data_IF_738120954572
#
_entry.id   IF_738120954572
#
_cell.length_a   1.000
_cell.length_b   1.000
_cell.length_c   1.000
_cell.angle_alpha   90.00
_cell.angle_beta   90.00
_cell.angle_gamma   90.00
#
_symmetry.space_group_name_H-M   'P 1'
#
loop_
_entity.id
_entity.type
_entity.pdbx_description
1 polymer ?
#
# COMPACT_ATOMS: atom_id res chain seq x y z
N UNK A 1 5.61 20.66 -17.50
CA UNK A 1 4.83 19.25 -17.24
C UNK A 1 4.93 19.27 -15.91
N UNK A 2 6.18 19.07 -15.52
CA UNK A 2 6.11 17.79 -14.23
C UNK A 2 6.14 19.22 -13.16
N UNK A 3 6.92 20.50 -13.27
CA UNK A 3 6.86 21.01 -12.43
C UNK A 3 5.02 21.22 -12.09
N UNK A 4 4.44 21.86 -12.96
CA UNK A 4 2.83 22.22 -12.83
C UNK A 4 1.93 21.18 -12.24
N UNK A 5 2.15 19.71 -12.34
CA UNK A 5 1.71 19.00 -11.47
C UNK A 5 1.78 19.03 -10.42
N UNK A 6 3.46 18.93 -9.67
CA UNK A 6 3.93 19.38 -8.65
C UNK A 6 2.90 20.67 -7.58
N UNK A 7 2.89 21.66 -8.24
CA UNK A 7 2.06 22.56 -7.53
C UNK A 7 0.69 22.56 -7.72
N UNK A 8 -0.01 22.00 -8.45
CA UNK A 8 -1.18 21.45 -8.75
C UNK A 8 -1.95 20.30 -7.55
N UNK A 9 -0.78 19.22 -7.31
CA UNK A 9 -0.87 18.28 -6.08
C UNK A 9 -1.10 19.02 -5.02
N UNK A 10 -0.72 20.29 -4.88
CA UNK A 10 -0.78 20.78 -3.40
C UNK A 10 -1.50 22.23 -3.38
N UNK A 11 -2.63 22.00 -3.80
CA UNK A 11 -3.53 23.32 -4.46
C UNK A 11 -5.21 21.97 -3.80
N UNK A 12 -5.64 23.15 -3.33
CA UNK A 12 -7.55 22.28 -3.08
C UNK A 12 -8.43 22.63 -4.19
N UNK A 13 -8.90 21.57 -4.00
CA UNK A 13 -9.95 21.11 -5.50
C UNK A 13 -9.06 21.08 -6.50
N UNK A 14 -7.84 20.75 -6.90
CA UNK A 14 -7.53 20.33 -8.00
C UNK A 14 -7.12 18.92 -8.47
N UNK A 15 -8.01 17.42 -7.89
CA UNK A 15 -8.12 16.53 -8.18
C UNK A 15 -8.33 16.20 -9.59
N UNK A 16 -8.88 16.63 -10.38
CA UNK A 16 -9.53 16.46 -11.79
C UNK A 16 -8.40 16.90 -12.96
N UNK A 17 -7.45 17.76 -12.30
CA UNK A 17 -6.53 18.99 -13.72
C UNK A 17 -5.13 17.58 -13.00
N UNK A 18 -5.18 16.61 -11.42
CA UNK A 18 -4.18 16.19 -11.31
C UNK A 18 -4.57 15.10 -11.88
N UNK A 19 -5.33 14.04 -12.17
CA UNK A 19 -5.89 12.87 -12.65
C UNK A 19 -5.15 13.04 -14.40
N UNK A 20 -6.07 14.11 -14.70
CA UNK A 20 -5.69 14.70 -16.07
C UNK A 20 -3.99 14.72 -16.44
N UNK A 21 -3.22 15.37 -15.34
CA UNK A 21 -2.12 15.17 -16.16
C UNK A 21 -1.34 14.05 -15.40
N UNK A 22 -1.50 13.27 -14.35
CA UNK A 22 -1.10 12.18 -14.22
C UNK A 22 -1.51 11.14 -15.62
N UNK A 23 -2.45 11.23 -16.25
CA UNK A 23 -2.92 10.42 -17.48
C UNK A 23 -1.40 10.92 -18.58
N UNK A 24 -1.57 12.20 -18.63
CA UNK A 24 -0.34 12.82 -19.96
C UNK A 24 1.02 12.12 -19.59
N UNK A 25 1.11 11.94 -18.14
CA UNK A 25 2.44 12.11 -17.84
C UNK A 25 3.06 10.01 -17.34
N UNK A 26 1.84 9.24 -17.47
CA UNK A 26 2.20 7.76 -17.29
C UNK A 26 3.25 7.48 -18.33
N UNK A 27 3.63 7.40 -19.69
CA UNK A 27 4.75 7.01 -20.21
C UNK A 27 5.97 7.24 -19.81
N UNK A 28 6.07 8.69 -18.94
CA UNK A 28 7.21 9.23 -18.52
C UNK A 28 7.74 8.64 -17.17
N UNK A 29 6.97 8.38 -16.23
CA UNK A 29 6.61 7.52 -15.08
C UNK A 29 7.63 6.42 -15.19
N UNK A 30 6.78 5.27 -16.05
CA UNK A 30 7.17 4.04 -16.54
C UNK A 30 8.49 4.28 -17.45
N UNK A 31 8.48 4.71 -18.07
CA UNK A 31 9.98 4.98 -18.48
C UNK A 31 11.28 4.88 -17.37
N UNK A 32 11.16 5.90 -16.13
CA UNK A 32 11.54 6.47 -15.60
C UNK A 32 12.07 5.14 -14.46
N UNK A 33 11.00 4.64 -13.60
CA UNK A 33 10.64 3.78 -13.24
C UNK A 33 11.63 2.21 -13.81
N UNK A 34 11.26 1.90 -14.55
CA UNK A 34 11.81 0.67 -15.81
C UNK A 34 13.14 0.81 -16.09
N UNK A 35 13.96 2.32 -16.55
CA UNK A 35 14.66 2.16 -16.97
C UNK A 35 15.95 2.98 -16.27
N UNK A 36 15.50 3.66 -15.28
CA UNK A 36 16.70 4.57 -14.60
C UNK A 36 16.53 4.22 -13.05
N UNK A 37 15.31 3.47 -12.13
CA UNK A 37 15.17 2.72 -11.09
C UNK A 37 15.78 3.37 -10.09
N UNK A 38 15.19 4.97 -10.21
CA UNK A 38 15.34 5.96 -8.92
C UNK A 38 15.51 5.48 -7.72
N UNK A 39 15.86 5.67 -6.38
CA UNK A 39 15.53 5.82 -5.16
C UNK A 39 13.81 6.45 -5.26
N UNK A 40 13.26 5.19 -4.34
CA UNK A 40 11.71 5.71 -3.73
C UNK A 40 12.00 7.22 -3.47
N UNK A 41 12.39 7.71 -2.69
CA UNK A 41 12.79 9.19 -1.83
C UNK A 41 12.74 10.14 -3.15
N UNK A 42 13.96 9.94 -4.19
CA UNK A 42 13.76 11.39 -5.57
C UNK A 42 12.52 10.83 -6.72
N UNK A 43 11.92 9.55 -6.50
CA UNK A 43 10.57 8.94 -7.43
C UNK A 43 9.54 9.92 -6.57
N UNK A 44 9.17 9.98 -5.48
CA UNK A 44 8.15 10.43 -4.25
C UNK A 44 8.41 11.76 -4.19
N UNK A 45 9.79 12.58 -4.56
CA UNK A 45 9.68 14.14 -4.61
C UNK A 45 9.76 14.57 -5.73
N UNK A 46 9.46 13.90 -7.11
CA UNK A 46 8.98 14.25 -8.13
C UNK A 46 8.00 13.52 -8.54
N UNK A 47 7.06 13.09 -7.92
CA UNK A 47 5.91 12.81 -8.39
C UNK A 47 5.27 12.29 -7.04
N UNK A 48 5.00 13.31 -6.08
CA UNK A 48 4.02 13.43 -5.01
C UNK A 48 2.96 12.32 -5.24
N UNK A 49 1.76 13.04 -6.46
CA UNK A 49 0.92 11.93 -6.13
C UNK A 49 0.53 11.14 -6.37
N UNK A 50 1.65 9.90 -7.74
CA UNK A 50 1.69 8.45 -6.68
C UNK A 50 1.55 8.00 -5.91
N UNK A 51 1.64 8.90 -4.49
CA UNK A 51 1.34 8.57 -3.52
C UNK A 51 0.04 8.84 -2.81
N UNK A 52 -0.55 9.53 -3.47
CA UNK A 52 -2.26 9.06 -3.47
C UNK A 52 -3.14 7.98 -3.55
N UNK A 53 -3.96 7.82 -2.68
CA UNK A 53 -4.58 6.58 -3.01
C UNK A 53 -5.42 6.34 -4.45
N UNK A 54 -5.53 7.67 -4.44
CA UNK A 54 -6.41 7.61 -5.71
C UNK A 54 -6.10 7.78 -7.25
N UNK A 55 -4.48 8.37 -7.01
CA UNK A 55 -3.90 8.37 -8.57
C UNK A 55 -3.06 6.53 -8.52
N UNK A 56 -2.48 6.20 -7.37
CA UNK A 56 -2.39 4.84 -7.12
C UNK A 56 -2.93 3.73 -7.95
N UNK A 57 -4.44 3.73 -7.08
CA UNK A 57 -5.41 3.16 -7.86
C UNK A 57 -5.79 3.02 -9.38
N UNK A 58 -5.60 4.35 -10.11
CA UNK A 58 -5.69 4.55 -11.37
C UNK A 58 -4.46 3.91 -12.09
N UNK A 59 -3.32 4.48 -11.56
CA UNK A 59 -1.87 4.47 -12.04
C UNK A 59 -1.66 2.38 -12.30
N UNK A 60 -2.04 1.81 -11.11
CA UNK A 60 -1.98 -0.20 -11.55
C UNK A 60 -3.27 -0.58 -12.27
N UNK A 61 -4.32 0.15 -12.60
CA UNK A 61 -5.34 0.02 -13.00
C UNK A 61 -4.87 0.31 -14.74
N UNK A 62 -4.17 1.19 -14.81
CA UNK A 62 -3.39 1.66 -16.43
C UNK A 62 -2.79 0.31 -16.67
N UNK A 63 -1.75 0.32 -16.07
CA UNK A 63 -0.73 -0.81 -15.98
C UNK A 63 -1.92 -2.15 -15.99
N UNK A 64 -2.58 -2.69 -14.75
CA UNK A 64 -2.94 -3.77 -15.15
C UNK A 64 -4.29 -4.62 -15.47
N UNK A 65 -5.15 -3.66 -15.64
CA UNK A 65 -6.36 -3.53 -15.95
C UNK A 65 -7.30 -3.66 -15.31
N UNK A 66 -6.69 -3.95 -13.82
CA UNK A 66 -7.27 -4.55 -12.20
C UNK A 66 -7.69 -3.55 -11.85
N UNK A 67 -8.97 -3.53 -10.58
CA UNK A 67 -8.79 -2.36 -9.73
C UNK A 67 -8.09 -2.61 -8.25
N UNK A 68 -7.39 -2.14 -7.93
CA UNK A 68 -5.88 -2.03 -7.14
C UNK A 68 -6.97 -2.47 -5.54
N UNK A 69 -7.41 -1.56 -5.47
CA UNK A 69 -7.60 -1.69 -3.32
C UNK A 69 -8.77 -3.31 -3.21
N UNK A 70 -9.76 -3.54 -4.62
CA UNK A 70 -10.63 -4.48 -4.46
C UNK A 70 -9.78 -6.14 -4.57
N UNK A 71 -9.14 -5.51 -5.47
CA UNK A 71 -8.26 -6.97 -6.02
C UNK A 71 -7.19 -7.25 -4.67
N UNK A 72 -6.51 -6.13 -3.84
CA UNK A 72 -5.57 -6.55 -3.14
C UNK A 72 -6.45 -6.93 -1.47
N UNK A 73 -7.40 -6.10 -1.54
CA UNK A 73 -8.61 -6.89 -0.38
C UNK A 73 -8.81 -7.98 -0.48
N UNK A 74 -9.39 -8.82 -1.55
CA UNK A 74 -9.94 -10.23 -1.89
C UNK A 74 -8.79 -10.89 -1.76
N UNK A 75 -7.38 -10.66 -2.19
CA UNK A 75 -6.26 -11.52 -2.21
C UNK A 75 -5.75 -11.79 -1.00
N UNK A 76 -6.02 -11.05 -0.27
CA UNK A 76 -5.37 -10.69 1.55
C UNK A 76 -6.67 -11.55 2.38
N UNK A 77 -8.17 -11.40 1.85
CA UNK A 77 -8.79 -11.81 2.44
C UNK A 77 -9.04 -13.57 2.23
N UNK A 78 -8.67 -14.41 0.94
CA UNK A 78 -7.74 -15.47 0.66
C UNK A 78 -7.46 -16.22 1.13
N UNK A 79 -5.76 -15.40 1.54
CA UNK A 79 -5.04 -15.82 1.75
C UNK A 79 -4.91 -15.83 3.48
N UNK A 80 -5.53 -14.80 4.02
CA UNK A 80 -5.79 -14.78 5.80
C UNK A 80 -5.69 -16.25 6.48
N UNK A 81 -6.56 -17.13 6.29
CA UNK A 81 -6.28 -18.67 6.51
C UNK A 81 -5.29 -19.21 6.38
N UNK A 82 -4.33 -19.32 5.21
CA UNK A 82 -2.82 -19.69 5.75
C UNK A 82 -2.17 -18.84 6.14
N UNK A 83 -2.23 -17.46 6.38
CA UNK A 83 -1.26 -16.93 6.61
C UNK A 83 -1.59 -16.99 8.36
N UNK A 84 -2.81 -17.18 8.52
CA UNK A 84 -2.67 -17.53 10.41
C UNK A 84 -2.30 -18.71 11.09
N UNK A 85 -2.45 -19.98 9.55
CA UNK A 85 -1.87 -21.08 10.24
C UNK A 85 0.04 -21.37 9.79
N UNK A 86 0.47 -19.92 9.31
CA UNK A 86 2.23 -20.10 9.43
C UNK A 86 2.05 -18.87 10.56
N UNK A 87 1.44 -17.74 10.89
CA UNK A 87 1.93 -17.32 11.90
C UNK A 87 1.82 -18.44 13.37
N UNK A 88 0.63 -19.12 13.68
CA UNK A 88 0.64 -20.03 14.66
C UNK A 88 1.77 -21.19 14.57
N UNK A 89 2.63 -21.33 13.62
CA UNK A 89 3.61 -22.04 13.80
C UNK A 89 4.91 -21.99 13.75
N UNK A 90 5.17 -20.07 14.33
CA UNK A 90 6.01 -19.18 14.71
C UNK A 90 6.49 -19.67 15.89
N UNK A 91 7.54 -20.08 16.14
CA UNK A 91 8.02 -19.94 17.92
C UNK A 91 8.43 -19.08 18.18
N UNK A 92 9.28 -18.87 19.55
CA UNK A 92 9.88 -17.77 20.05
C UNK A 92 9.58 -16.49 19.91
N UNK A 93 10.04 -15.39 20.41
CA UNK A 93 9.79 -13.84 20.84
C UNK A 93 8.62 -13.86 19.57
N UNK A 94 9.13 -13.61 18.08
CA UNK A 94 8.34 -13.39 17.21
C UNK A 94 6.91 -14.17 17.36
N UNK A 95 6.77 -15.52 17.46
CA UNK A 95 5.67 -16.44 17.56
C UNK A 95 4.50 -15.88 18.79
N UNK A 96 5.01 -15.19 20.13
CA UNK A 96 4.16 -14.94 20.78
C UNK A 96 4.06 -13.29 20.82
N UNK A 97 4.57 -12.49 19.94
CA UNK A 97 3.70 -11.05 19.10
C UNK A 97 2.94 -11.93 18.06
N UNK A 98 2.79 -12.37 17.94
CA UNK A 98 1.91 -12.97 16.37
C UNK A 98 0.84 -13.88 17.41
N UNK A 99 0.86 -14.34 18.24
CA UNK A 99 0.17 -15.13 19.28
C UNK A 99 -1.14 -14.16 19.31
N UNK A 100 -0.28 -12.91 20.05
CA UNK A 100 -0.85 -11.77 20.41
C UNK A 100 -2.38 -10.85 19.28
N UNK A 101 -1.35 -11.18 17.94
CA UNK A 101 -2.77 -10.67 16.88
C UNK A 101 -3.33 -11.37 16.31
N UNK A 102 -3.09 -12.95 17.09
CA UNK A 102 -4.21 -13.64 16.57
C UNK A 102 -5.12 -13.60 17.46
N UNK A 103 -5.04 -13.78 18.75
CA UNK A 103 -6.04 -13.66 19.81
C UNK A 103 -7.00 -11.98 19.50
N UNK A 104 -6.23 -11.07 19.22
CA UNK A 104 -7.08 -9.76 18.93
C UNK A 104 -7.94 -10.16 17.63
N UNK A 105 -7.41 -10.97 16.73
CA UNK A 105 -8.54 -11.02 15.54
C UNK A 105 -9.48 -11.79 15.63
N UNK A 106 -9.51 -12.72 16.99
CA UNK A 106 -10.40 -13.91 17.08
C UNK A 106 -11.59 -12.98 18.12
N UNK A 107 -11.51 -11.96 18.62
CA UNK A 107 -12.29 -11.05 19.32
C UNK A 107 -12.94 -9.92 18.86
N UNK A 108 -12.62 -9.77 17.35
CA UNK A 108 -13.06 -8.79 16.08
C UNK A 108 -13.82 -9.03 15.52
N UNK A 109 -14.87 -8.72 15.28
CA UNK A 109 -16.14 -8.96 14.05
C UNK A 109 -15.67 -8.04 13.03
N UNK A 110 -14.89 -7.20 13.40
CA UNK A 110 -14.98 -6.08 11.91
C UNK A 110 -13.94 -6.85 10.77
N UNK A 111 -14.12 -6.73 9.67
CA UNK A 111 -13.38 -7.31 8.15
C UNK A 111 -12.11 -6.59 8.11
N UNK A 112 -12.05 -5.17 8.68
CA UNK A 112 -11.03 -3.92 8.43
C UNK A 112 -10.03 -3.99 9.39
N UNK A 113 -10.31 -4.59 10.32
CA UNK A 113 -9.77 -4.51 11.60
C UNK A 113 -9.10 -6.12 11.03
N UNK A 114 -9.64 -6.82 10.70
CA UNK A 114 -8.78 -8.26 10.78
C UNK A 114 -7.72 -8.20 9.37
N UNK A 115 -8.51 -7.10 8.78
CA UNK A 115 -7.19 -7.14 7.54
C UNK A 115 -6.27 -6.67 7.72
N UNK A 116 -6.47 -5.97 8.48
CA UNK A 116 -5.46 -4.66 9.06
C UNK A 116 -4.24 -5.97 9.85
N UNK A 117 -5.01 -6.64 11.33
CA UNK A 117 -3.79 -7.42 11.68
C UNK A 117 -3.45 -8.49 11.15
N UNK A 118 -3.96 -9.19 10.00
CA UNK A 118 -3.16 -9.74 8.89
C UNK A 118 -2.00 -9.35 8.83
N UNK A 119 -1.84 -8.07 8.15
CA UNK A 119 -1.17 -7.07 7.63
C UNK A 119 0.11 -6.83 8.13
N UNK A 120 -0.07 -6.60 9.68
CA UNK A 120 0.65 -6.30 10.73
C UNK A 120 1.25 -7.76 11.42
N UNK A 121 0.76 -8.65 11.03
CA UNK A 121 1.32 -10.34 11.60
C UNK A 121 2.51 -10.05 10.57
N UNK A 122 1.75 -10.26 9.13
CA UNK A 122 3.18 -10.51 8.25
C UNK A 122 4.17 -9.83 8.37
N UNK A 123 4.21 -8.15 8.56
CA UNK A 123 5.30 -7.57 9.04
C UNK A 123 6.21 -8.29 10.34
N UNK A 124 5.95 -8.33 11.53
CA UNK A 124 6.43 -9.38 12.33
C UNK A 124 6.67 -10.53 12.25
N UNK A 125 5.96 -11.63 11.14
CA UNK A 125 6.64 -12.68 10.69
C UNK A 125 8.17 -12.42 10.22
N UNK A 126 8.21 -11.10 8.81
CA UNK A 126 9.55 -10.95 8.88
C UNK A 126 10.19 -10.26 9.36
N UNK A 127 9.88 -10.33 10.41
CA UNK A 127 11.13 -9.84 11.69
C UNK A 127 10.93 -8.18 11.80
N UNK A 128 10.00 -7.46 11.24
CA UNK A 128 9.75 -6.10 11.14
C UNK A 128 8.98 -5.54 12.52
N UNK A 129 9.09 -4.20 12.46
CA UNK A 129 7.90 -3.62 13.38
C UNK A 129 7.16 -3.19 12.67
N UNK A 130 5.31 -3.72 12.56
CA UNK A 130 4.51 -2.57 11.66
C UNK A 130 4.43 -0.88 12.00
N UNK A 131 4.63 -0.85 13.19
CA UNK A 131 4.65 0.56 13.73
C UNK A 131 5.47 1.37 12.63
N UNK A 132 6.87 0.72 12.00
CA UNK A 132 7.59 1.42 11.43
C UNK A 132 7.30 1.58 9.71
N UNK A 133 6.40 0.68 9.35
CA UNK A 133 5.77 0.51 8.49
C UNK A 133 4.39 0.81 7.86
N UNK A 134 3.77 0.67 9.31
CA UNK A 134 2.29 0.94 8.27
C UNK A 134 2.29 2.60 9.14
N UNK A 135 1.62 3.25 8.92
CA UNK A 135 1.30 5.00 9.44
C UNK A 135 0.24 5.02 9.57
N UNK A 136 -0.57 5.59 10.65
CA UNK A 136 -1.63 6.54 10.16
C UNK A 136 -1.89 7.23 9.05
N UNK A 137 -2.63 7.30 8.04
CA UNK A 137 -2.47 8.51 7.05
C UNK A 137 -3.84 9.49 7.55
N UNK A 138 -2.90 10.56 8.15
CA UNK A 138 -3.65 11.66 8.72
C UNK A 138 -4.19 12.79 7.66
#
# INVERSE_FOLDING_TARGET
MQRALLLDAKKRNNRDIVKLKMEKTFALRRHEVVRDGPMVEDFMARWPALFEVAEINSEFKRITTKPLQSKFLSQLDLHSGTLMKLFQKRGGQLGGRLETIISQMANCDDVDAGRESIIKGLCIYMGEDPKDLVREYV
#
